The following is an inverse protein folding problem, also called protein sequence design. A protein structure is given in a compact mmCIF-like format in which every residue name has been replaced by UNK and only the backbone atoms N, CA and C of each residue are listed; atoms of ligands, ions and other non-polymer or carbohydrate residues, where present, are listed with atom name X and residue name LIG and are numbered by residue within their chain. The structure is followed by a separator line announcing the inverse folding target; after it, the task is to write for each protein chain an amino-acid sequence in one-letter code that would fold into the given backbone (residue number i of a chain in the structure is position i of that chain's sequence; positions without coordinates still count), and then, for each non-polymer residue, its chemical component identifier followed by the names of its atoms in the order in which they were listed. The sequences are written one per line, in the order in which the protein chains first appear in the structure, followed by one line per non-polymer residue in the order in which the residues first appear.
data_IF_256715885232
#
_entry.id   IF_256715885232
#
_cell.length_a   1.000
_cell.length_b   1.000
_cell.length_c   1.000
_cell.angle_alpha   90.00
_cell.angle_beta   90.00
_cell.angle_gamma   90.00
#
_symmetry.space_group_name_H-M   'P 1'
#
loop_
_entity.id
_entity.type
_entity.pdbx_description
1 polymer ?
#
# COMPACT_ATOMS: atom_id res chain seq x y z
N UNK A 1 4.67 -44.55 26.04
CA UNK A 1 6.05 -44.43 25.34
C UNK A 1 6.50 -42.92 25.18
N UNK A 2 7.21 -42.17 25.89
CA UNK A 2 7.36 -40.71 25.46
C UNK A 2 9.21 -41.28 24.96
N UNK A 3 9.08 -40.31 23.99
CA UNK A 3 9.78 -39.99 22.93
C UNK A 3 11.23 -39.56 23.51
N UNK A 4 12.53 -40.21 22.69
CA UNK A 4 14.07 -39.85 23.71
C UNK A 4 14.33 -38.40 23.46
N UNK A 5 14.90 -38.02 24.08
CA UNK A 5 15.29 -36.21 23.87
C UNK A 5 15.78 -35.64 22.52
N UNK A 6 16.56 -36.28 21.78
CA UNK A 6 16.74 -35.91 20.53
C UNK A 6 15.46 -36.01 19.47
N UNK A 7 14.48 -37.04 19.59
CA UNK A 7 13.37 -37.23 18.61
C UNK A 7 12.61 -35.66 18.84
N UNK A 8 12.10 -35.67 20.24
CA UNK A 8 11.72 -34.18 20.90
C UNK A 8 12.26 -32.86 20.24
N UNK A 9 13.34 -33.09 20.24
CA UNK A 9 13.93 -31.48 20.13
C UNK A 9 14.04 -31.70 18.20
N UNK A 10 13.91 -32.73 17.35
CA UNK A 10 14.25 -33.05 15.82
C UNK A 10 12.71 -32.43 15.65
N UNK A 11 11.83 -33.19 16.65
CA UNK A 11 10.33 -32.59 16.43
C UNK A 11 9.78 -30.84 16.43
N UNK A 12 10.61 -30.36 17.42
CA UNK A 12 10.61 -28.96 17.78
C UNK A 12 11.43 -27.86 16.59
N UNK A 13 12.60 -28.84 16.04
CA UNK A 13 12.80 -27.90 15.21
C UNK A 13 12.27 -27.96 13.46
N UNK A 14 11.79 -28.85 13.25
CA UNK A 14 10.82 -29.08 12.11
C UNK A 14 9.48 -28.42 12.39
N UNK A 15 9.00 -27.67 13.62
CA UNK A 15 7.77 -27.26 13.50
C UNK A 15 7.97 -26.12 13.45
N UNK A 16 9.29 -25.22 14.25
CA UNK A 16 9.63 -24.25 14.14
C UNK A 16 9.95 -23.59 12.60
N UNK A 17 11.07 -24.63 11.74
CA UNK A 17 10.76 -24.38 10.45
C UNK A 17 9.29 -24.36 9.29
N UNK A 18 8.77 -24.46 10.14
CA UNK A 18 7.47 -24.94 9.66
C UNK A 18 6.79 -23.34 9.63
N UNK A 19 6.66 -22.94 10.66
CA UNK A 19 6.65 -21.98 11.32
C UNK A 19 7.04 -20.52 10.27
N UNK A 20 8.41 -20.49 11.00
CA UNK A 20 9.43 -19.53 9.73
C UNK A 20 8.63 -19.84 8.10
N UNK A 21 8.92 -20.64 7.95
CA UNK A 21 8.58 -20.79 6.21
C UNK A 21 7.11 -19.92 6.02
N UNK A 22 6.39 -20.95 6.80
CA UNK A 22 4.32 -19.94 6.53
C UNK A 22 4.97 -18.27 7.04
N UNK A 23 5.44 -17.98 7.70
CA UNK A 23 5.91 -16.45 8.30
C UNK A 23 6.17 -15.63 7.19
N UNK A 24 7.58 -16.41 6.38
CA UNK A 24 8.20 -15.75 5.32
C UNK A 24 7.56 -15.38 4.09
N UNK A 25 6.21 -16.53 4.19
CA UNK A 25 5.17 -16.85 2.70
C UNK A 25 4.06 -15.86 3.03
N UNK A 26 4.19 -15.52 4.44
CA UNK A 26 2.56 -14.57 4.53
C UNK A 26 3.15 -13.07 4.85
N UNK A 27 4.50 -12.78 4.89
CA UNK A 27 5.17 -11.85 4.82
C UNK A 27 5.64 -11.11 3.07
N UNK A 28 5.87 -12.42 2.42
CA UNK A 28 6.51 -12.18 1.15
C UNK A 28 5.68 -10.70 0.07
N UNK A 29 4.33 -11.00 0.45
CA UNK A 29 3.53 -10.34 -0.60
C UNK A 29 3.70 -8.66 0.33
N UNK A 30 3.09 -8.49 1.69
CA UNK A 30 3.15 -7.21 2.14
C UNK A 30 4.87 -6.34 1.80
N UNK A 31 5.42 -7.01 1.96
CA UNK A 31 7.31 -7.16 1.98
C UNK A 31 7.34 -6.47 -0.01
N UNK A 32 6.63 -7.37 -0.55
CA UNK A 32 6.82 -7.37 -2.03
C UNK A 32 5.82 -5.77 -2.34
N UNK A 33 4.19 -5.90 -2.08
CA UNK A 33 4.42 -4.16 -2.18
C UNK A 33 4.84 -3.13 -2.07
N UNK A 34 5.10 -3.15 -0.31
CA UNK A 34 5.58 -2.17 0.39
C UNK A 34 7.13 -1.88 -0.40
N UNK A 35 8.00 -2.52 -0.81
CA UNK A 35 9.30 -2.37 -1.45
C UNK A 35 9.19 -1.94 -2.90
N UNK A 36 8.11 -2.39 -3.77
CA UNK A 36 7.54 -1.62 -5.29
C UNK A 36 7.55 -0.46 -5.08
N UNK A 37 6.25 0.14 -4.00
CA UNK A 37 5.88 1.47 -3.53
C UNK A 37 6.60 2.23 -3.30
N UNK A 38 7.76 1.98 -2.29
CA UNK A 38 8.08 2.91 -1.63
C UNK A 38 9.82 2.78 -2.95
N UNK A 39 10.18 2.42 -3.63
CA UNK A 39 11.32 2.33 -4.51
C UNK A 39 10.46 3.18 -5.50
N UNK A 40 9.59 2.93 -6.16
CA UNK A 40 8.69 4.03 -7.02
C UNK A 40 8.26 5.25 -6.80
N UNK A 41 7.95 5.54 -5.59
CA UNK A 41 7.57 6.82 -4.83
C UNK A 41 9.09 7.91 -4.72
N UNK A 42 9.95 7.15 -3.85
CA UNK A 42 11.21 7.62 -3.73
C UNK A 42 11.80 8.25 -5.16
N UNK A 43 11.56 7.56 -6.15
CA UNK A 43 12.03 7.98 -7.36
C UNK A 43 11.24 9.17 -8.31
N UNK A 44 9.95 9.11 -8.05
CA UNK A 44 9.05 10.27 -8.39
C UNK A 44 9.43 11.51 -8.24
N UNK A 45 9.86 12.23 -9.15
CA UNK A 45 9.68 14.20 -9.07
C UNK A 45 8.45 14.03 -8.62
N UNK A 46 8.01 14.10 -8.14
CA UNK A 46 6.55 14.65 -7.01
C UNK A 46 7.01 15.54 -5.95
N UNK A 47 6.60 16.83 -5.75
CA UNK A 47 6.50 17.44 -5.03
C UNK A 47 6.26 17.03 -3.32
N UNK A 48 6.12 17.42 -2.64
CA UNK A 48 5.74 17.61 -1.16
C UNK A 48 6.17 16.05 -0.22
N UNK A 49 5.89 15.88 0.93
CA UNK A 49 6.10 14.61 1.73
C UNK A 49 4.99 14.37 1.92
N UNK A 50 4.27 13.68 3.01
CA UNK A 50 3.36 12.96 3.69
C UNK A 50 2.29 14.46 3.70
N UNK A 51 1.09 14.22 3.03
CA UNK A 51 -0.02 14.85 2.73
C UNK A 51 -0.06 15.24 1.56
N UNK A 52 1.00 15.29 0.87
CA UNK A 52 1.14 16.07 -0.32
C UNK A 52 0.90 15.08 -1.75
N UNK A 53 1.09 14.97 -3.05
CA UNK A 53 1.46 15.16 -3.92
C UNK A 53 2.04 13.63 -3.93
N UNK A 54 3.34 13.50 -3.69
CA UNK A 54 4.11 12.27 -3.12
C UNK A 54 3.76 11.07 -2.21
N UNK A 55 3.09 11.41 -1.43
CA UNK A 55 1.82 10.70 -0.29
C UNK A 55 0.62 10.49 -0.95
N UNK A 56 -0.17 11.00 -2.00
CA UNK A 56 -1.10 10.37 -2.84
C UNK A 56 -0.85 9.43 -3.69
N UNK A 57 0.60 9.63 -4.69
CA UNK A 57 1.13 8.47 -5.62
C UNK A 57 1.62 7.51 -4.67
N UNK A 58 2.31 7.67 -3.59
CA UNK A 58 2.13 6.25 -3.04
C UNK A 58 0.47 5.51 -2.26
N UNK A 59 -0.12 6.18 -1.40
CA UNK A 59 -1.63 5.64 -1.40
C UNK A 59 -1.90 5.23 -2.70
N UNK A 60 -2.47 6.01 -3.46
CA UNK A 60 -2.95 4.64 -4.92
C UNK A 60 -2.09 4.00 -5.31
N UNK A 61 -0.69 4.11 -5.67
CA UNK A 61 0.09 3.05 -6.62
C UNK A 61 -0.18 1.58 -5.40
N UNK A 62 -0.22 1.27 -3.98
CA UNK A 62 -0.32 0.73 -3.00
C UNK A 62 -1.47 0.05 -3.04
N UNK A 63 -2.67 1.19 -3.02
CA UNK A 63 -3.99 -0.05 -3.29
C UNK A 63 -3.97 -0.68 -4.76
N UNK A 64 -3.34 0.43 -6.45
CA UNK A 64 -3.27 0.01 -7.15
C UNK A 64 -3.04 -1.69 -7.15
N UNK A 65 -1.57 -1.40 -6.95
CA UNK A 65 -0.67 -3.25 -6.43
C UNK A 65 -1.26 -4.10 -6.33
N UNK A 66 -2.19 -3.84 -5.05
CA UNK A 66 -2.77 -4.83 -4.66
C UNK A 66 -4.00 -4.90 -5.55
N UNK A 67 -5.03 -4.18 -6.00
CA UNK A 67 -5.91 -4.63 -6.94
C UNK A 67 -5.75 -5.18 -8.18
N UNK A 68 -4.11 -4.54 -8.38
CA UNK A 68 -3.86 -5.35 -9.97
C UNK A 68 -3.64 -6.58 -9.57
N UNK A 69 -2.79 -7.41 -8.35
CA UNK A 69 -2.00 -8.34 -8.22
C UNK A 69 -3.33 -9.60 -7.32
N UNK A 70 -4.17 -8.69 -6.92
CA UNK A 70 -4.83 -9.50 -5.89
C UNK A 70 -6.11 -9.34 -6.25
N UNK A 71 -7.03 -8.41 -5.56
CA UNK A 71 -8.55 -8.13 -5.82
C UNK A 71 -8.70 -6.76 -4.98
N UNK A 72 -9.48 -6.13 -5.93
CA UNK A 72 -10.06 -4.83 -5.28
C UNK A 72 -10.70 -4.77 -4.02
N UNK A 73 -11.46 -5.93 -3.47
CA UNK A 73 -11.72 -6.35 -2.21
C UNK A 73 -10.47 -6.25 -1.39
N UNK A 74 -9.40 -7.12 -1.32
CA UNK A 74 -8.43 -7.03 -0.22
C UNK A 74 -7.92 -5.96 -0.17
N UNK A 75 -8.08 -4.56 -1.19
CA UNK A 75 -7.72 -3.16 -0.71
C UNK A 75 -8.70 -2.22 0.40
N UNK A 76 -10.06 -2.83 -0.18
CA UNK A 76 -11.05 -2.36 1.21
C UNK A 76 -10.70 -2.79 2.15
N UNK A 77 -10.45 -4.49 2.75
CA UNK A 77 -9.93 -4.60 3.90
C UNK A 77 -8.58 -4.09 4.47
N UNK A 78 -7.13 -4.23 4.01
CA UNK A 78 -6.12 -3.13 4.01
C UNK A 78 -6.18 -2.07 4.53
N UNK A 79 -7.03 -1.27 3.68
CA UNK A 79 -7.32 0.01 4.04
C UNK A 79 -8.36 0.04 5.33
N UNK A 80 -9.49 -0.49 5.55
CA UNK A 80 -10.46 -0.54 6.60
C UNK A 80 -9.52 -0.33 8.16
N UNK A 81 -8.54 -1.64 7.80
CA UNK A 81 -7.47 -1.92 9.07
C UNK A 81 -6.48 -0.76 9.19
N UNK A 82 -6.05 -0.21 8.49
CA UNK A 82 -5.20 0.83 8.37
C UNK A 82 -5.48 2.37 9.00
N UNK A 83 -6.89 2.46 8.47
CA UNK A 83 -7.41 4.07 9.04
C UNK A 83 -7.76 3.99 10.28
N UNK A 84 -7.61 3.00 11.04
CA UNK A 84 -8.24 3.14 12.70
C UNK A 84 -6.80 3.96 13.48
N UNK A 85 -5.80 4.67 12.57
CA UNK A 85 -4.69 5.34 13.31
C UNK A 85 -4.25 6.67 13.58
N UNK A 86 -5.85 7.10 13.94
CA UNK A 86 -5.83 8.13 14.73
C UNK A 86 -5.45 9.79 14.40
N UNK A 87 -5.58 9.42 12.94
CA UNK A 87 -5.14 11.36 12.14
C UNK A 87 -6.55 11.92 11.96
N UNK A 88 -6.30 13.38 11.57
CA UNK A 88 -7.38 14.31 11.20
C UNK A 88 -8.51 13.33 10.44
N UNK A 89 -9.46 13.94 10.57
CA UNK A 89 -10.91 13.42 9.56
C UNK A 89 -10.60 14.04 8.16
N UNK A 90 -9.87 14.84 7.45
CA UNK A 90 -9.24 15.15 6.62
C UNK A 90 -8.14 14.43 5.66
N UNK A 91 -7.46 14.37 6.41
CA UNK A 91 -6.64 13.20 5.85
C UNK A 91 -6.67 11.71 5.93
N UNK A 92 -7.50 11.51 6.28
CA UNK A 92 -8.00 10.15 6.42
C UNK A 92 -8.86 9.55 5.19
N UNK A 93 -10.28 11.27 5.09
CA UNK A 93 -10.80 10.82 4.04
C UNK A 93 -9.87 11.80 3.01
N UNK A 94 -9.22 11.95 2.69
CA UNK A 94 -8.00 12.06 1.26
C UNK A 94 -7.44 10.57 1.38
N UNK A 95 -6.87 10.15 2.22
CA UNK A 95 -6.60 8.70 2.14
C UNK A 95 -7.48 7.41 1.28
N UNK A 96 -8.11 7.54 2.08
CA UNK A 96 -9.62 6.80 1.86
C UNK A 96 -9.86 6.58 -0.15
N UNK A 97 -10.28 8.20 -0.23
CA UNK A 97 -10.47 8.73 -1.66
C UNK A 97 -9.04 8.09 -2.60
N UNK A 98 -7.87 8.72 -2.12
CA UNK A 98 -6.71 7.95 -3.08
C UNK A 98 -6.87 6.85 -3.46
N UNK A 99 -6.82 5.87 -2.03
CA UNK A 99 -6.70 4.23 -2.25
C UNK A 99 -7.89 3.50 -2.90
N UNK A 100 -9.08 4.16 -2.90
CA UNK A 100 -10.08 3.99 -4.03
C UNK A 100 -10.30 4.15 -4.98
N UNK A 101 -9.54 4.78 -5.71
CA UNK A 101 -9.51 5.64 -6.93
C UNK A 101 -8.09 4.36 -7.77
N UNK A 102 -6.78 3.86 -6.34
CA UNK A 102 -6.01 3.39 -7.25
C UNK A 102 -6.38 1.82 -7.28
N UNK A 103 -7.05 1.36 -6.01
CA UNK A 103 -7.83 0.81 -6.88
C UNK A 103 -8.72 0.27 -7.94
N UNK A 104 -9.28 0.91 -8.42
CA UNK A 104 -10.17 1.07 -9.57
C UNK A 104 -8.92 1.43 -10.92
N UNK A 105 -8.36 1.87 -11.05
CA UNK A 105 -6.95 1.95 -11.82
C UNK A 105 -6.23 0.41 -12.11
N UNK A 106 -6.00 -0.39 -10.43
CA UNK A 106 -5.19 -1.42 -10.40
C UNK A 106 -6.12 -2.31 -11.17
N UNK A 107 -7.47 -2.46 -11.00
CA UNK A 107 -8.63 -4.20 -10.91
C UNK A 107 -8.49 -3.04 -13.15
N UNK A 108 -8.45 -2.41 -13.56
CA UNK A 108 -8.68 -1.90 -15.06
C UNK A 108 -7.41 -2.50 -15.96
N UNK A 109 -6.10 -2.26 -14.82
CA UNK A 109 -5.26 -1.93 -15.63
C UNK A 109 -4.25 -3.84 -16.47
N UNK A 110 -4.54 -3.48 -17.85
CA UNK A 110 -3.61 -4.72 -18.38
C UNK A 110 -2.59 -5.00 -18.81
N UNK A 111 -1.67 -4.14 -17.90
CA UNK A 111 -0.40 -4.55 -17.81
C UNK A 111 0.37 -3.62 -16.52
N UNK A 112 1.83 -4.35 -15.82
CA UNK A 112 1.95 -3.73 -14.50
C UNK A 112 2.63 -2.20 -15.28
N UNK A 113 2.92 -1.60 -16.41
CA UNK A 113 3.46 -0.69 -17.03
C UNK A 113 2.92 0.08 -16.71
N UNK A 114 1.51 -0.38 -17.43
CA UNK A 114 0.04 0.84 -17.51
C UNK A 114 -0.59 1.13 -16.10
N UNK A 115 -0.35 -0.24 -15.54
CA UNK A 115 -1.04 0.50 -13.89
C UNK A 115 -0.38 1.68 -13.49
N UNK A 116 0.70 1.64 -13.66
CA UNK A 116 1.66 2.76 -12.90
C UNK A 116 1.99 4.24 -13.63
N UNK A 117 1.41 4.10 -14.71
CA UNK A 117 1.54 5.06 -15.61
C UNK A 117 0.58 5.71 -15.42
N UNK A 118 -0.84 4.84 -15.59
CA UNK A 118 -2.07 5.53 -15.15
C UNK A 118 -2.09 6.16 -13.69
N UNK A 119 -1.60 5.07 -12.85
CA UNK A 119 -1.87 6.33 -11.20
C UNK A 119 -0.93 7.42 -11.10
N UNK A 120 0.03 7.04 -11.91
CA UNK A 120 1.05 8.65 -11.92
C UNK A 120 0.34 9.94 -12.96
N UNK A 121 -0.05 9.49 -13.72
CA UNK A 121 -1.14 10.32 -14.71
C UNK A 121 -2.55 10.99 -14.06
N UNK A 122 -3.12 9.94 -12.93
CA UNK A 122 -4.30 10.69 -12.04
C UNK A 122 -3.91 11.60 -11.33
N UNK A 123 -2.47 11.45 -10.41
CA UNK A 123 -1.92 12.17 -9.97
C UNK A 123 -0.98 13.80 -10.36
N UNK A 124 -1.24 13.73 -11.38
CA UNK A 124 -0.40 14.67 -12.47
C UNK A 124 -1.62 15.65 -12.18
N UNK A 125 -2.97 14.95 -13.05
CA UNK A 125 -3.71 15.58 -13.39
C UNK A 125 -4.99 15.50 -11.85
N UNK A 126 -4.53 15.87 -11.00
CA UNK A 126 -4.85 15.48 -9.49
C UNK A 126 -5.11 17.12 -9.10
N UNK A 127 -4.93 17.30 -7.61
CA UNK A 127 -5.21 18.63 -7.20
C UNK A 127 -5.46 18.41 -5.53
N UNK A 128 -5.67 20.01 -5.27
CA UNK A 128 -5.44 19.75 -3.60
C UNK A 128 -7.00 20.38 -3.41
N UNK A 129 -7.61 19.19 -2.24
CA UNK A 129 -8.88 19.38 -2.39
C UNK A 129 -9.62 19.06 -2.95
N UNK A 130 -9.87 18.38 -4.06
CA UNK A 130 -10.30 17.69 -5.03
C UNK A 130 -11.05 16.99 -4.86
N UNK A 131 -12.55 16.77 -4.93
CA UNK A 131 -14.00 16.21 -4.19
C UNK A 131 -14.26 15.53 -5.44
N UNK A 132 -13.58 15.61 -6.83
CA UNK A 132 -13.72 14.41 -8.30
C UNK A 132 -13.38 13.33 -7.47
N UNK A 133 -14.23 12.51 -7.87
CA UNK A 133 -14.15 10.65 -7.63
C UNK A 133 -12.96 10.05 -8.84
N UNK A 134 -12.50 10.97 -9.55
CA UNK A 134 -11.94 10.38 -10.34
C UNK A 134 -10.45 10.62 -10.80
N UNK A 135 -10.40 11.90 -9.25
CA UNK A 135 -8.98 12.73 -9.42
C UNK A 135 -8.39 12.36 -8.43
N UNK A 136 -7.40 12.31 -8.34
CA UNK A 136 -6.43 12.01 -7.27
C UNK A 136 -6.06 13.63 -5.95
N UNK A 137 -6.65 13.19 -4.96
CA UNK A 137 -6.32 14.80 -3.99
C UNK A 137 -5.35 14.27 -2.83
N UNK A 138 -5.08 16.30 -2.26
CA UNK A 138 -4.12 15.95 -1.42
C UNK A 138 -4.13 16.85 -0.56
N UNK A 139 -3.58 17.66 0.72
CA UNK A 139 -3.81 18.71 1.37
C UNK A 139 -3.07 19.34 0.83
N UNK A 140 -3.36 21.03 1.07
CA UNK A 140 -3.48 22.30 0.46
C UNK A 140 -1.72 22.28 1.24
N UNK A 141 -0.73 23.00 0.10
CA UNK A 141 0.92 23.06 0.73
C UNK A 141 1.26 23.29 2.08
N UNK A 142 0.03 24.05 2.55
CA UNK A 142 0.56 24.52 3.83
C UNK A 142 -0.06 23.35 5.30
N UNK A 143 -0.39 22.33 4.70
CA UNK A 143 -0.36 21.23 5.01
C UNK A 143 0.47 19.81 4.83
N UNK A 144 1.47 20.08 4.48
CA UNK A 144 2.19 19.06 3.86
C UNK A 144 3.16 19.21 4.93
N UNK A 145 4.04 17.91 4.92
CA UNK A 145 4.73 17.61 6.51
C UNK A 145 6.39 17.32 4.97
N UNK A 146 7.56 17.58 5.93
CA UNK A 146 8.85 17.20 5.01
C UNK A 146 8.97 15.63 4.48
N UNK A 147 8.46 14.99 5.91
CA UNK A 147 8.82 13.43 5.97
C UNK A 147 7.46 12.68 5.48
N UNK A 148 7.88 11.69 4.55
CA UNK A 148 6.75 10.56 4.13
C UNK A 148 6.63 9.90 5.08
N UNK A 149 6.78 10.03 6.48
CA UNK A 149 6.90 8.74 7.73
C UNK A 149 6.33 9.95 8.78
#
# INVERSE_FOLDING_TARGET
MRGTAPERWARRLRRLRRWLALAALAGSYPAFVLGTVYATTLRSDLPGGRHGPKDAYRHGLASATVAYTGSPRWVEWVTAVMEDGGRGDAARAMDAHNNRLGARIGARAGSWTQMRADVLAAVQAGGAMVEDDDRITWLPPERWQDRLY
#
